data_IF_014163374834
#
_entry.id   IF_014163374834
#
_cell.length_a   1.000
_cell.length_b   1.000
_cell.length_c   1.000
_cell.angle_alpha   90.00
_cell.angle_beta   90.00
_cell.angle_gamma   90.00
#
_symmetry.space_group_name_H-M   'P 1'
#
loop_
_entity.id
_entity.type
_entity.pdbx_description
1 polymer ?
#
# COMPACT_ATOMS: atom_id res chain seq x y z
N UNK A 1 -25.05 -29.33 27.90
CA UNK A 1 -23.63 -28.29 27.97
C UNK A 1 -22.86 -28.67 27.16
N UNK A 2 -22.17 -29.91 26.67
CA UNK A 2 -21.24 -30.72 25.82
C UNK A 2 -21.25 -29.69 24.22
N UNK A 3 -22.53 -30.25 23.61
CA UNK A 3 -23.43 -29.53 22.70
C UNK A 3 -23.02 -28.29 22.20
N UNK A 4 -23.45 -27.39 23.55
CA UNK A 4 -22.69 -26.04 22.91
C UNK A 4 -21.63 -25.81 22.87
N UNK A 5 -20.59 -26.34 23.84
CA UNK A 5 -19.28 -25.76 23.46
C UNK A 5 -17.98 -26.65 22.35
N UNK A 6 -19.11 -27.60 21.75
CA UNK A 6 -18.30 -28.06 20.23
C UNK A 6 -18.92 -26.70 19.43
N UNK A 7 -20.00 -26.39 19.37
CA UNK A 7 -20.99 -25.50 18.41
C UNK A 7 -20.12 -24.46 18.65
N UNK A 8 -19.91 -23.49 19.88
CA UNK A 8 -19.17 -22.51 20.11
C UNK A 8 -17.74 -22.70 20.20
N UNK A 9 -16.83 -23.52 19.74
CA UNK A 9 -15.52 -23.46 19.26
C UNK A 9 -15.67 -24.40 17.79
N UNK A 10 -16.59 -24.77 17.14
CA UNK A 10 -16.65 -24.73 16.06
C UNK A 10 -16.85 -22.58 15.42
N UNK A 11 -17.07 -21.88 16.03
CA UNK A 11 -17.61 -20.58 15.44
C UNK A 11 -16.46 -19.97 15.91
N UNK A 12 -15.79 -19.82 16.96
CA UNK A 12 -14.59 -19.45 16.88
C UNK A 12 -13.24 -19.88 16.08
N UNK A 13 -13.35 -20.99 15.28
CA UNK A 13 -12.62 -21.56 14.62
C UNK A 13 -12.89 -20.66 12.96
N UNK A 14 -14.00 -20.67 12.93
CA UNK A 14 -14.68 -20.09 11.38
C UNK A 14 -14.38 -18.46 11.12
N UNK A 15 -14.21 -17.89 12.77
CA UNK A 15 -14.15 -16.64 12.52
C UNK A 15 -12.21 -16.06 12.16
N UNK A 16 -11.74 -16.93 12.86
CA UNK A 16 -10.76 -17.17 12.74
C UNK A 16 -9.77 -17.15 11.21
N UNK A 17 -10.83 -17.76 10.02
CA UNK A 17 -10.27 -18.06 8.71
C UNK A 17 -10.25 -17.14 7.81
N UNK A 18 -11.40 -15.96 8.38
CA UNK A 18 -11.43 -14.98 7.31
C UNK A 18 -10.30 -13.62 7.06
N UNK A 19 -9.33 -13.92 7.94
CA UNK A 19 -8.60 -12.91 8.38
C UNK A 19 -7.66 -12.72 7.69
N UNK A 20 -7.29 -13.39 6.49
CA UNK A 20 -6.58 -13.26 5.25
C UNK A 20 -6.51 -13.08 3.99
N UNK A 21 -7.56 -12.01 3.70
CA UNK A 21 -7.73 -11.94 2.70
C UNK A 21 -6.72 -10.37 1.80
N UNK A 22 -5.83 -11.68 1.27
CA UNK A 22 -4.64 -10.79 0.42
C UNK A 22 -5.28 -10.01 -1.05
N UNK A 23 -6.37 -9.44 -0.91
CA UNK A 23 -7.04 -8.94 -2.16
C UNK A 23 -5.75 -8.15 -3.28
N UNK A 24 -4.49 -8.32 -3.16
CA UNK A 24 -3.90 -8.11 -4.30
C UNK A 24 -2.88 -9.45 -5.04
N UNK A 25 -3.33 -9.94 -5.57
CA UNK A 25 -2.58 -10.87 -5.79
C UNK A 25 -1.00 -11.18 -6.51
N UNK A 26 -1.08 -9.32 -6.63
CA UNK A 26 0.23 -8.43 -6.98
C UNK A 26 0.23 -7.88 -6.09
N UNK A 27 1.89 -8.17 -4.80
CA UNK A 27 2.15 -7.00 -4.38
C UNK A 27 2.48 -5.82 -4.65
N UNK A 28 1.70 -4.51 -4.56
CA UNK A 28 2.41 -3.29 -4.99
C UNK A 28 3.72 -2.93 -4.82
N UNK A 29 4.08 -2.68 -6.05
CA UNK A 29 5.58 -2.21 -6.35
C UNK A 29 5.92 -0.31 -5.96
N UNK A 30 6.36 0.33 -5.12
CA UNK A 30 6.44 1.90 -5.33
C UNK A 30 7.51 1.32 -6.71
N UNK A 31 7.27 2.71 -7.45
CA UNK A 31 7.79 3.40 -8.40
C UNK A 31 8.62 4.72 -8.26
N UNK A 32 8.76 4.93 -7.35
CA UNK A 32 9.49 5.60 -6.08
C UNK A 32 10.64 5.15 -5.24
N UNK A 33 11.59 5.28 -4.96
CA UNK A 33 12.66 5.15 -4.21
C UNK A 33 12.86 5.80 -3.05
N UNK A 34 11.86 7.19 -3.25
CA UNK A 34 11.98 8.01 -1.91
C UNK A 34 13.14 8.88 -1.67
N UNK A 35 14.34 8.96 -2.87
CA UNK A 35 15.67 9.13 -2.88
C UNK A 35 15.75 10.49 -4.09
N UNK A 36 15.27 9.64 -5.51
CA UNK A 36 15.73 9.98 -6.12
C UNK A 36 14.80 10.19 -7.81
N UNK A 37 14.95 11.10 -8.31
CA UNK A 37 14.11 11.13 -9.53
C UNK A 37 14.49 9.83 -10.89
N UNK A 38 15.31 9.07 -10.36
CA UNK A 38 16.06 7.98 -11.15
C UNK A 38 14.28 7.38 -11.94
N UNK A 39 14.74 6.86 -13.30
CA UNK A 39 13.48 6.71 -14.29
C UNK A 39 12.37 7.55 -14.33
N UNK A 40 12.40 8.80 -14.04
CA UNK A 40 11.26 9.99 -13.95
C UNK A 40 12.13 11.06 -15.35
N UNK A 41 11.42 11.66 -16.01
CA UNK A 41 11.65 12.58 -17.04
C UNK A 41 10.38 13.08 -17.16
N UNK A 42 10.80 14.55 -17.31
CA UNK A 42 9.54 15.87 -17.35
C UNK A 42 9.14 15.36 -18.58
N UNK A 43 8.28 14.97 -19.44
CA UNK A 43 7.80 15.30 -20.55
C UNK A 43 6.79 16.28 -20.94
N UNK A 44 6.66 17.42 -20.16
CA UNK A 44 5.72 18.97 -19.89
C UNK A 44 5.85 19.72 -19.08
N UNK A 45 5.46 21.09 -19.77
CA UNK A 45 5.87 21.60 -18.60
C UNK A 45 7.23 22.69 -18.51
N UNK A 46 7.25 23.65 -17.34
CA UNK A 46 8.35 24.15 -17.01
C UNK A 46 8.96 24.48 -15.36
N UNK A 47 8.10 23.26 -15.16
CA UNK A 47 8.43 23.33 -13.34
C UNK A 47 9.53 22.68 -13.60
N UNK A 48 10.51 22.83 -11.92
CA UNK A 48 11.40 22.56 -11.54
C UNK A 48 10.86 21.32 -10.50
N UNK A 49 11.63 20.02 -10.53
CA UNK A 49 11.04 18.98 -9.84
C UNK A 49 12.07 18.62 -8.60
N UNK A 50 12.53 18.31 -7.81
CA UNK A 50 13.23 17.82 -6.57
C UNK A 50 12.74 16.50 -5.48
N UNK A 51 13.70 15.85 -4.56
CA UNK A 51 12.93 15.30 -4.50
C UNK A 51 13.66 15.94 -2.53
N UNK A 52 12.42 16.44 -1.78
CA UNK A 52 12.77 16.89 -0.04
C UNK A 52 11.44 15.61 0.85
N UNK A 53 12.36 15.66 1.81
CA UNK A 53 11.86 15.00 2.64
C UNK A 53 11.27 13.80 2.26
N UNK A 54 11.94 12.77 1.33
CA UNK A 54 10.97 11.78 0.66
C UNK A 54 9.81 11.87 0.18
N UNK A 55 9.28 13.16 -0.38
CA UNK A 55 8.88 13.55 -1.59
C UNK A 55 9.04 14.30 -2.55
N UNK A 56 8.61 14.24 -3.99
CA UNK A 56 8.49 14.83 -4.92
C UNK A 56 8.03 16.35 -5.02
N UNK A 57 8.96 17.57 -4.94
CA UNK A 57 8.46 18.61 -4.89
C UNK A 57 8.30 19.35 -6.59
N UNK A 58 7.39 19.95 -6.74
CA UNK A 58 7.33 20.37 -8.57
C UNK A 58 6.93 22.02 -7.86
N UNK A 59 7.93 22.91 -8.39
CA UNK A 59 7.51 24.27 -8.39
C UNK A 59 7.68 25.12 -9.34
N UNK A 60 6.58 25.65 -9.98
CA UNK A 60 6.03 26.25 -10.85
C UNK A 60 6.95 28.24 -10.64
N UNK A 61 7.05 28.12 -12.08
CA UNK A 61 7.70 29.98 -12.09
C UNK A 61 6.29 30.85 -12.14
N UNK A 62 6.24 31.95 -11.37
CA UNK A 62 5.56 33.06 -11.20
C UNK A 62 5.51 33.37 -12.61
#
# INVERSE_FOLDING_TARGET
MKKHRILSLALVLMIGLSANADHHAKKFVSIFDGKTLEGWTQRNGTATYEVKNETIVGTTKK
#
